data_IF_629565657406
#
_entry.id   IF_629565657406
#
_cell.length_a   1.000
_cell.length_b   1.000
_cell.length_c   1.000
_cell.angle_alpha   90.00
_cell.angle_beta   90.00
_cell.angle_gamma   90.00
#
_symmetry.space_group_name_H-M   'P 1'
#
loop_
_entity.id
_entity.type
_entity.pdbx_description
1 polymer ?
#
# COMPACT_ATOMS: atom_id res chain seq x y z
N UNK A 1 -19.55 60.13 16.32
CA UNK A 1 -17.63 60.50 16.61
C UNK A 1 -17.97 61.91 15.49
N UNK A 2 -17.68 62.94 16.31
CA UNK A 2 -17.61 64.40 16.02
C UNK A 2 -16.06 64.16 15.10
N UNK A 3 -16.37 65.03 14.14
CA UNK A 3 -14.89 65.24 13.66
C UNK A 3 -13.50 65.48 14.82
N UNK A 4 -13.77 66.75 15.65
CA UNK A 4 -13.11 67.10 16.68
C UNK A 4 -12.65 65.69 17.80
N UNK A 5 -13.73 64.99 17.91
CA UNK A 5 -12.71 63.92 18.21
C UNK A 5 -12.37 63.00 17.87
N UNK A 6 -12.23 62.81 16.41
CA UNK A 6 -11.23 62.19 15.65
C UNK A 6 -9.85 62.54 15.17
N UNK A 7 -10.38 63.89 15.56
CA UNK A 7 -8.96 64.47 15.62
C UNK A 7 -8.14 64.72 16.63
N UNK A 8 -8.62 64.44 17.89
CA UNK A 8 -8.02 64.83 19.74
C UNK A 8 -7.46 63.01 19.36
N UNK A 9 -8.37 61.93 19.16
CA UNK A 9 -7.74 60.87 18.99
C UNK A 9 -6.47 60.70 18.29
N UNK A 10 -5.68 61.03 17.30
CA UNK A 10 -5.22 61.19 15.99
C UNK A 10 -3.59 62.19 17.03
N UNK A 11 -3.87 62.78 17.85
CA UNK A 11 -3.11 63.52 18.34
C UNK A 11 -2.42 63.13 19.55
N UNK A 12 -3.63 62.01 20.37
CA UNK A 12 -3.21 61.37 21.69
C UNK A 12 -2.11 59.95 21.09
N UNK A 13 -2.61 59.68 20.03
CA UNK A 13 -1.61 58.47 19.13
C UNK A 13 -0.77 58.83 18.83
N UNK A 14 -0.08 60.09 18.02
CA UNK A 14 0.83 60.99 18.10
C UNK A 14 1.90 61.08 18.88
N UNK A 15 1.41 61.74 19.93
CA UNK A 15 2.07 61.74 21.34
C UNK A 15 2.32 60.59 21.91
N UNK A 16 2.07 59.73 22.01
CA UNK A 16 2.18 58.73 22.41
C UNK A 16 3.55 57.35 22.09
N UNK A 17 3.22 57.70 20.53
CA UNK A 17 3.89 57.31 19.66
C UNK A 17 5.54 57.64 19.44
N UNK A 18 5.30 59.24 19.79
CA UNK A 18 6.13 59.77 20.38
C UNK A 18 7.52 59.76 21.36
N UNK A 19 6.36 59.39 22.53
CA UNK A 19 6.56 58.69 23.67
C UNK A 19 7.72 57.50 23.54
N UNK A 20 6.88 56.21 22.88
CA UNK A 20 7.69 55.07 22.94
C UNK A 20 8.96 54.93 22.30
N UNK A 21 8.66 56.05 21.11
CA UNK A 21 9.92 55.91 20.45
C UNK A 21 11.16 56.22 21.14
N UNK A 22 10.95 57.51 22.00
CA UNK A 22 11.66 58.21 22.75
C UNK A 22 12.70 57.34 23.83
N UNK A 23 11.67 56.07 24.35
CA UNK A 23 11.78 55.65 25.37
C UNK A 23 12.60 53.85 25.10
N UNK A 24 12.08 54.02 23.61
CA UNK A 24 12.47 52.35 23.09
C UNK A 24 12.00 51.50 23.57
N UNK A 25 10.95 51.51 24.17
CA UNK A 25 9.94 50.43 25.12
C UNK A 25 8.60 50.98 24.07
N UNK A 26 8.65 49.76 23.44
CA UNK A 26 6.76 49.20 23.13
C UNK A 26 6.34 48.17 23.96
N UNK A 27 5.30 48.63 24.92
CA UNK A 27 4.78 47.32 25.44
C UNK A 27 4.19 45.97 24.75
N UNK A 28 4.80 45.18 24.44
CA UNK A 28 4.25 44.34 23.86
C UNK A 28 2.64 43.52 25.06
N UNK A 29 1.63 43.75 24.18
CA UNK A 29 0.61 43.58 24.67
C UNK A 29 0.39 41.37 24.51
N UNK A 30 0.38 41.15 25.90
CA UNK A 30 0.80 39.43 24.99
C UNK A 30 -0.56 39.44 26.84
N UNK A 31 -1.40 37.93 26.19
CA UNK A 31 -2.56 37.52 27.12
C UNK A 31 -1.92 37.26 27.91
N UNK A 32 -2.30 36.75 29.67
CA UNK A 32 -1.28 35.72 30.51
C UNK A 32 -0.83 34.08 30.06
N UNK A 33 -1.81 33.91 29.46
CA UNK A 33 -1.79 32.71 28.97
C UNK A 33 -0.44 32.66 27.68
N UNK A 34 -0.31 33.34 26.96
CA UNK A 34 0.73 33.13 25.64
C UNK A 34 2.21 33.65 26.43
N UNK A 35 3.05 32.78 26.12
CA UNK A 35 4.63 32.47 26.31
C UNK A 35 5.22 34.15 25.88
N UNK A 36 6.09 34.89 27.07
CA UNK A 36 6.88 35.69 26.82
C UNK A 36 7.50 35.56 25.19
N UNK A 37 6.81 36.87 24.57
CA UNK A 37 7.97 37.08 23.03
C UNK A 37 9.34 36.81 23.22
N UNK A 38 10.26 37.23 24.51
CA UNK A 38 11.28 37.20 24.31
C UNK A 38 11.75 35.80 24.46
N UNK A 39 11.06 35.21 24.61
CA UNK A 39 11.24 33.36 24.95
C UNK A 39 10.97 32.69 23.47
N UNK A 40 10.90 32.97 22.62
CA UNK A 40 10.04 32.36 21.22
C UNK A 40 11.33 32.23 20.24
N UNK A 41 11.65 31.14 20.86
CA UNK A 41 13.21 30.48 19.88
C UNK A 41 12.72 30.45 18.33
N UNK A 42 13.18 31.58 17.60
CA UNK A 42 13.46 30.85 16.22
C UNK A 42 14.18 30.37 15.35
N UNK A 43 13.77 29.02 15.39
CA UNK A 43 15.01 28.32 14.49
C UNK A 43 14.70 28.41 13.21
N UNK A 44 15.68 29.00 12.63
CA UNK A 44 16.24 29.93 11.14
C UNK A 44 17.03 28.42 10.55
N UNK A 45 16.42 27.69 9.36
CA UNK A 45 17.42 26.59 9.01
C UNK A 45 17.54 26.82 7.33
N UNK A 46 18.71 26.70 7.08
CA UNK A 46 19.43 27.32 5.77
C UNK A 46 18.94 26.57 4.22
N UNK A 47 18.47 26.98 3.86
CA UNK A 47 17.96 26.34 2.69
C UNK A 47 19.46 25.90 1.49
N UNK A 48 20.39 25.36 2.17
CA UNK A 48 20.94 24.38 1.73
C UNK A 48 20.60 23.66 0.48
N UNK A 49 21.00 23.48 -0.80
CA UNK A 49 21.01 22.65 -1.84
C UNK A 49 21.44 21.27 -1.41
N UNK A 50 20.51 20.38 -0.85
CA UNK A 50 20.77 18.79 -0.62
C UNK A 50 21.67 17.93 -1.69
N UNK A 51 22.32 17.29 -0.96
CA UNK A 51 23.44 16.09 -1.87
C UNK A 51 22.19 15.32 -2.37
N UNK A 52 22.67 14.49 -3.55
CA UNK A 52 21.87 13.42 -4.27
C UNK A 52 21.12 12.07 -3.24
N UNK A 53 22.85 12.28 -2.08
CA UNK A 53 22.48 10.76 -0.87
C UNK A 53 21.64 11.49 -0.29
N UNK A 54 21.40 12.76 0.33
CA UNK A 54 20.21 13.57 1.43
C UNK A 54 18.76 13.38 0.48
N UNK A 55 18.96 13.50 -0.58
CA UNK A 55 17.64 13.79 -1.51
C UNK A 55 17.34 11.76 -1.56
N UNK A 56 18.21 11.02 -1.81
CA UNK A 56 17.45 10.21 -1.89
C UNK A 56 17.26 9.32 -0.76
N UNK A 57 17.72 10.11 0.56
CA UNK A 57 17.61 9.32 1.94
C UNK A 57 15.61 10.01 2.06
N UNK A 58 15.82 11.37 1.93
CA UNK A 58 14.43 12.18 2.23
C UNK A 58 13.57 11.57 1.50
N UNK A 59 14.01 11.17 0.43
CA UNK A 59 13.16 10.84 -0.54
C UNK A 59 12.51 8.70 -0.61
N UNK A 60 13.43 7.97 0.06
CA UNK A 60 13.28 7.16 0.94
C UNK A 60 12.25 6.99 2.34
N UNK A 61 12.44 8.16 2.68
CA UNK A 61 12.00 8.31 4.37
C UNK A 61 10.41 8.93 3.65
N UNK A 62 10.40 9.55 2.64
CA UNK A 62 8.97 10.26 2.22
C UNK A 62 8.55 9.09 2.13
N UNK A 63 8.53 8.47 1.24
CA UNK A 63 8.19 6.91 0.72
C UNK A 63 7.77 5.86 1.61
N UNK A 64 8.80 5.98 2.96
CA UNK A 64 8.37 5.13 3.84
C UNK A 64 7.03 5.84 4.51
N UNK A 65 7.03 6.95 4.95
CA UNK A 65 6.03 8.00 5.88
C UNK A 65 4.54 7.60 4.71
N UNK A 66 4.92 7.75 3.81
CA UNK A 66 3.70 7.60 2.00
C UNK A 66 2.94 6.59 1.95
N UNK A 67 3.65 5.34 2.65
CA UNK A 67 3.39 4.06 1.98
C UNK A 67 1.79 3.84 2.50
N UNK A 68 0.80 4.43 3.35
CA UNK A 68 -0.28 3.77 3.70
C UNK A 68 -1.39 5.38 2.92
N UNK A 69 -0.63 6.23 2.45
CA UNK A 69 -1.27 7.44 1.90
C UNK A 69 -1.94 6.67 0.55
N UNK A 70 -3.28 7.26 0.15
CA UNK A 70 -4.32 6.73 -0.77
C UNK A 70 -4.16 6.86 -1.96
N UNK A 71 -2.80 7.58 -2.52
CA UNK A 71 -2.44 7.04 -3.53
C UNK A 71 -0.39 7.39 -3.48
N UNK A 72 -0.22 6.44 -3.22
CA UNK A 72 1.83 5.55 -3.04
C UNK A 72 2.20 6.91 -4.86
N UNK A 73 3.10 8.01 -4.35
CA UNK A 73 3.85 8.88 -5.45
C UNK A 73 4.82 8.05 -6.32
N UNK A 74 4.84 6.71 -6.16
CA UNK A 74 6.22 6.09 -6.73
C UNK A 74 6.90 6.69 -8.31
N UNK A 75 7.49 6.46 -8.25
CA UNK A 75 8.33 7.11 -9.76
C UNK A 75 9.24 6.68 -10.53
N UNK A 76 9.08 4.78 -10.06
CA UNK A 76 10.48 4.19 -10.14
C UNK A 76 10.81 3.68 -12.01
N UNK A 77 9.36 3.62 -12.60
CA UNK A 77 8.76 3.30 -13.51
C UNK A 77 7.94 4.25 -14.65
N UNK A 78 8.37 4.25 -15.72
CA UNK A 78 7.84 4.85 -16.83
C UNK A 78 6.87 4.05 -17.81
N UNK A 79 5.67 4.95 -18.21
CA UNK A 79 4.39 4.77 -18.81
C UNK A 79 3.33 4.30 -17.49
N UNK A 80 3.81 4.80 -16.51
CA UNK A 80 2.47 4.89 -15.02
C UNK A 80 1.52 5.62 -15.64
N UNK A 81 0.09 4.99 -15.44
CA UNK A 81 -0.91 5.48 -15.35
C UNK A 81 -1.06 6.21 -13.97
N UNK A 82 -1.18 5.18 -12.95
CA UNK A 82 -1.46 6.05 -11.53
C UNK A 82 -1.00 5.17 -10.46
N UNK A 83 -0.17 5.00 -9.08
CA UNK A 83 -0.20 4.52 -8.01
C UNK A 83 -1.86 3.88 -7.67
N UNK A 84 -1.34 2.58 -6.94
CA UNK A 84 -2.42 1.98 -6.53
C UNK A 84 -3.20 2.31 -5.38
N UNK A 85 -4.07 2.49 -5.01
CA UNK A 85 -4.84 3.28 -3.66
C UNK A 85 -4.45 2.19 -2.54
N UNK A 86 -3.90 2.28 -1.52
CA UNK A 86 -3.60 1.29 -0.53
C UNK A 86 -3.23 -0.01 -0.93
N UNK A 87 -1.44 0.44 -1.48
CA UNK A 87 -0.77 -0.59 -2.26
C UNK A 87 -0.40 -1.38 -1.39
N UNK A 88 -0.61 -0.88 -0.09
CA UNK A 88 0.19 -1.99 1.15
C UNK A 88 -0.96 -1.87 2.53
N UNK A 89 -1.21 -3.07 2.85
CA UNK A 89 -1.68 -3.28 3.99
C UNK A 89 -0.80 -3.83 5.01
N UNK A 90 -0.99 -3.09 6.40
CA UNK A 90 0.26 -3.96 7.56
C UNK A 90 -1.03 -4.81 8.39
N UNK A 91 -0.37 -6.24 8.35
CA UNK A 91 -0.76 -7.37 9.32
C UNK A 91 0.06 -7.13 10.91
N UNK A 92 -0.28 -8.56 11.51
CA UNK A 92 0.80 -8.53 12.71
C UNK A 92 1.63 -10.10 12.76
N UNK A 93 1.04 -11.11 11.57
CA UNK A 93 2.02 -12.00 11.38
C UNK A 93 2.94 -11.77 10.30
N UNK A 94 4.37 -12.28 10.52
CA UNK A 94 5.66 -12.34 9.66
C UNK A 94 5.29 -12.53 8.06
N UNK A 95 4.37 -12.53 7.08
CA UNK A 95 3.83 -13.34 5.97
C UNK A 95 3.53 -12.09 5.35
N UNK A 96 3.79 -11.81 4.15
CA UNK A 96 3.39 -11.08 3.34
C UNK A 96 2.87 -11.37 2.07
N UNK A 97 1.56 -10.93 1.61
CA UNK A 97 0.86 -11.97 0.13
C UNK A 97 0.85 -10.69 -0.49
N UNK A 98 1.27 -11.17 -1.77
CA UNK A 98 1.20 -10.19 -2.76
C UNK A 98 0.57 -11.05 -3.46
N UNK A 99 -0.42 -9.85 -4.09
CA UNK A 99 -1.33 -9.68 -5.23
C UNK A 99 -1.42 -8.90 -6.41
N UNK A 100 -2.25 -8.99 -7.33
CA UNK A 100 -2.02 -7.42 -8.23
C UNK A 100 -3.86 -7.62 -8.86
N UNK A 101 -4.25 -6.15 -8.43
CA UNK A 101 -5.60 -6.27 -8.87
C UNK A 101 -5.77 -5.25 -10.27
N UNK A 102 -4.76 -5.36 -11.12
CA UNK A 102 -4.58 -4.28 -12.04
C UNK A 102 -4.79 -4.64 -13.44
N UNK A 103 -5.47 -4.29 -14.63
CA UNK A 103 -5.14 -5.09 -15.78
C UNK A 103 -3.77 -5.97 -15.79
N UNK A 104 -3.29 -6.93 -16.52
CA UNK A 104 -2.54 -7.66 -16.84
C UNK A 104 -2.36 -8.13 -18.51
N UNK A 105 -3.56 -8.22 -18.92
CA UNK A 105 -4.09 -8.32 -20.33
C UNK A 105 -5.05 -7.36 -20.69
N UNK A 106 -5.27 -7.21 -22.31
CA UNK A 106 -6.49 -6.71 -22.72
C UNK A 106 -7.43 -7.22 -22.49
N UNK A 107 -8.04 -7.85 -21.76
CA UNK A 107 -9.19 -8.68 -21.88
C UNK A 107 -9.85 -8.46 -20.45
N UNK A 108 -8.81 -8.21 -19.23
CA UNK A 108 -8.70 -7.80 -17.87
C UNK A 108 -9.22 -6.08 -18.23
N UNK A 109 -10.30 -5.99 -17.10
CA UNK A 109 -11.18 -4.99 -16.78
C UNK A 109 -10.34 -3.92 -16.22
N UNK A 110 -10.08 -2.21 -16.53
CA UNK A 110 -9.63 -1.89 -15.47
C UNK A 110 -10.17 -1.56 -13.66
N UNK A 111 -9.11 -2.21 -12.74
CA UNK A 111 -9.84 -2.01 -11.61
C UNK A 111 -9.61 -1.10 -10.68
N UNK A 112 -10.04 0.02 -10.01
CA UNK A 112 -9.85 0.81 -9.35
C UNK A 112 -10.73 0.46 -7.77
N UNK A 113 -9.91 0.32 -6.46
CA UNK A 113 -10.42 0.44 -5.06
C UNK A 113 -11.14 1.36 -4.90
N UNK A 114 -12.64 1.18 -4.70
CA UNK A 114 -13.52 2.00 -4.12
C UNK A 114 -13.48 2.88 -2.81
N UNK A 115 -13.11 1.55 -1.65
CA UNK A 115 -12.54 1.70 -0.24
C UNK A 115 -11.55 1.44 -0.06
N UNK A 116 -11.20 2.18 0.88
CA UNK A 116 -9.49 1.95 1.66
C UNK A 116 -9.33 0.67 2.12
N UNK A 117 -10.00 -0.28 2.45
CA UNK A 117 -10.05 -1.44 3.43
C UNK A 117 -10.22 -2.50 2.32
N UNK A 118 -10.34 -2.08 1.09
CA UNK A 118 -10.34 -3.41 0.01
C UNK A 118 -9.07 -3.96 -0.40
N UNK A 119 -8.83 -4.95 -0.22
CA UNK A 119 -7.94 -5.81 -0.53
C UNK A 119 -7.99 -6.20 -1.68
N UNK A 120 -8.82 -6.62 -1.93
CA UNK A 120 -8.91 -7.71 -3.49
C UNK A 120 -10.42 -7.08 -4.27
N UNK A 121 -9.79 -7.43 -5.88
CA UNK A 121 -11.23 -6.73 -6.60
C UNK A 121 -12.52 -6.86 -5.92
N UNK A 122 -12.79 -8.38 -5.59
CA UNK A 122 -13.87 -8.47 -5.79
C UNK A 122 -14.44 -8.68 -4.09
N UNK A 123 -15.57 -8.63 -3.11
CA UNK A 123 -15.54 -9.02 -2.20
C UNK A 123 -16.08 -10.33 -2.03
N UNK A 124 -16.06 -11.29 -2.86
CA UNK A 124 -16.77 -12.20 -2.75
C UNK A 124 -15.50 -12.76 -2.87
N UNK A 125 -14.09 -12.82 -3.65
CA UNK A 125 -12.75 -13.20 -3.23
C UNK A 125 -12.32 -12.52 -1.90
N UNK A 126 -12.79 -11.56 -1.29
CA UNK A 126 -12.09 -11.58 0.36
C UNK A 126 -12.99 -12.65 1.07
N UNK A 127 -13.99 -12.99 1.20
CA UNK A 127 -14.96 -13.92 2.21
C UNK A 127 -14.17 -15.40 1.67
N UNK A 128 -13.66 -15.37 0.12
CA UNK A 128 -13.76 -17.09 0.34
C UNK A 128 -12.35 -17.08 1.02
N UNK A 129 -11.35 -16.01 0.65
CA UNK A 129 -9.96 -16.00 1.15
C UNK A 129 -10.11 -15.71 2.75
N UNK A 130 -10.81 -15.36 3.54
CA UNK A 130 -10.97 -14.83 4.81
C UNK A 130 -11.33 -16.78 5.28
N UNK A 131 -12.32 -17.10 4.49
CA UNK A 131 -12.46 -18.22 5.10
C UNK A 131 -11.44 -19.63 5.04
N UNK A 132 -10.82 -19.55 3.59
CA UNK A 132 -9.05 -20.31 3.83
C UNK A 132 -8.11 -20.04 4.92
N UNK A 133 -8.04 -18.78 4.96
CA UNK A 133 -6.84 -18.18 6.06
C UNK A 133 -8.08 -18.98 7.55
N UNK A 134 -8.84 -18.62 8.01
CA UNK A 134 -9.23 -18.93 9.05
C UNK A 134 -9.13 -20.29 9.43
N UNK A 135 -9.92 -21.14 8.26
CA UNK A 135 -9.47 -22.66 8.25
C UNK A 135 -7.90 -23.40 8.31
N UNK A 136 -7.33 -22.54 7.77
CA UNK A 136 -5.94 -22.46 7.52
C UNK A 136 -5.48 -22.57 8.86
N UNK A 137 -5.13 -21.58 9.86
CA UNK A 137 -4.36 -20.79 10.74
C UNK A 137 -5.43 -20.88 11.94
N UNK A 138 -6.90 -20.29 11.98
CA UNK A 138 -7.59 -20.22 13.01
C UNK A 138 -7.68 -18.69 13.35
N UNK A 139 -7.08 -17.32 12.52
CA UNK A 139 -7.20 -15.99 12.88
C UNK A 139 -7.48 -15.55 11.46
N UNK A 140 -8.31 -14.45 11.37
CA UNK A 140 -8.35 -13.36 10.43
C UNK A 140 -7.43 -13.40 9.39
N UNK A 141 -7.77 -13.07 8.23
CA UNK A 141 -6.92 -12.83 7.19
C UNK A 141 -6.09 -11.51 7.46
N UNK A 142 -6.84 -10.55 7.99
CA UNK A 142 -6.23 -9.39 8.14
C UNK A 142 -5.01 -9.24 9.21
N UNK A 143 -4.40 -10.36 9.45
CA UNK A 143 -3.53 -10.52 10.47
C UNK A 143 -2.50 -10.41 9.40
N UNK A 144 -2.14 -10.92 8.02
CA UNK A 144 -1.29 -10.82 6.94
C UNK A 144 -0.88 -9.02 6.85
N UNK A 145 0.56 -9.18 6.14
CA UNK A 145 0.33 -8.45 5.59
C UNK A 145 0.02 -8.60 3.84
N UNK A 146 -0.45 -7.54 3.28
CA UNK A 146 -0.66 -7.60 2.06
C UNK A 146 -0.46 -6.49 0.88
N UNK A 147 0.07 -6.57 -0.06
CA UNK A 147 1.14 -5.66 -1.38
C UNK A 147 0.25 -6.01 -2.58
N UNK A 148 0.06 -5.12 -3.52
CA UNK A 148 -0.11 -4.75 -4.84
C UNK A 148 1.40 -5.11 -5.15
N UNK A 149 1.13 -6.19 -5.92
CA UNK A 149 2.45 -6.60 -6.58
C UNK A 149 2.63 -6.68 -8.49
N UNK A 150 2.41 -5.85 -9.10
CA UNK A 150 2.93 -4.53 -8.71
C UNK A 150 2.20 -3.51 -8.21
N UNK A 151 2.86 -1.97 -7.54
CA UNK A 151 2.23 -1.13 -6.65
C UNK A 151 1.87 -0.51 -7.74
N UNK A 152 1.64 -0.34 -8.89
CA UNK A 152 1.51 0.73 -9.95
C UNK A 152 -0.25 0.06 -10.88
N UNK A 153 -1.04 1.16 -11.89
CA UNK A 153 -1.72 1.11 -12.98
C UNK A 153 -0.65 1.39 -14.15
N UNK A 154 -1.08 0.35 -14.95
CA UNK A 154 -0.02 0.47 -16.09
C UNK A 154 -0.93 0.49 -17.42
N UNK A 155 -0.08 1.15 -18.45
CA UNK A 155 -1.66 0.45 -19.87
C UNK A 155 -1.43 -0.88 -20.47
N UNK A 156 -2.46 -1.48 -20.06
CA UNK A 156 -2.41 -3.30 -20.70
C UNK A 156 -2.50 -3.22 -21.94
N UNK A 157 -2.92 -1.96 -23.23
CA UNK A 157 -2.94 -2.68 -24.54
C UNK A 157 -1.75 -1.85 -25.45
N UNK A 158 -0.26 -1.21 -24.50
CA UNK A 158 0.48 -0.76 -25.28
C UNK A 158 1.54 -0.88 -24.09
N UNK A 159 1.69 -2.16 -23.48
CA UNK A 159 3.10 -2.80 -22.67
C UNK A 159 2.73 -4.01 -23.16
N UNK A 160 4.64 -4.05 -23.73
CA UNK A 160 5.31 -5.38 -23.73
C UNK A 160 5.14 -6.52 -22.58
N UNK A 161 5.23 -8.03 -22.73
CA UNK A 161 5.97 -8.60 -21.83
C UNK A 161 6.96 -8.08 -21.32
N UNK A 162 8.36 -7.40 -21.85
CA UNK A 162 9.67 -6.76 -21.36
C UNK A 162 9.36 -6.05 -20.36
N UNK A 163 8.48 -5.01 -20.35
CA UNK A 163 8.23 -3.72 -19.95
C UNK A 163 7.54 -4.09 -18.28
N UNK A 164 6.43 -5.55 -18.22
CA UNK A 164 5.89 -5.78 -17.09
C UNK A 164 7.38 -6.67 -16.25
N UNK A 165 8.20 -7.26 -17.11
CA UNK A 165 9.69 -7.85 -16.23
C UNK A 165 10.16 -6.92 -15.48
N UNK A 166 10.56 -5.51 -16.36
CA UNK A 166 11.21 -4.32 -16.10
C UNK A 166 10.58 -3.76 -14.60
N UNK A 167 9.19 -3.66 -15.12
CA UNK A 167 8.25 -3.05 -13.80
C UNK A 167 8.66 -4.02 -12.51
N UNK A 168 8.23 -5.51 -12.83
CA UNK A 168 8.37 -6.21 -11.11
C UNK A 168 9.72 -5.68 -10.83
N UNK A 169 10.84 -6.12 -11.72
CA UNK A 169 12.31 -5.95 -11.28
C UNK A 169 12.73 -4.96 -10.21
N UNK A 170 11.85 -3.71 -10.48
CA UNK A 170 12.28 -2.34 -10.17
C UNK A 170 10.95 -2.45 -9.04
N UNK A 171 9.86 -2.65 -9.18
CA UNK A 171 9.13 -3.09 -7.63
C UNK A 171 9.29 -3.51 -6.64
N UNK A 172 10.01 -4.83 -7.07
CA UNK A 172 11.09 -5.45 -5.86
C UNK A 172 11.43 -4.73 -4.27
N UNK A 173 12.52 -3.14 -5.20
CA UNK A 173 12.24 -2.54 -4.10
C UNK A 173 11.26 -2.33 -2.80
N UNK A 174 10.38 -2.53 -3.20
CA UNK A 174 9.12 -1.72 -2.00
C UNK A 174 9.06 -3.28 -1.31
N UNK A 175 9.29 -4.19 -1.93
CA UNK A 175 9.44 -5.88 -1.02
C UNK A 175 10.21 -5.71 -0.05
N UNK A 176 11.26 -5.30 -0.67
CA UNK A 176 12.61 -5.59 0.37
C UNK A 176 12.36 -4.58 1.43
N UNK A 177 12.22 -3.52 0.98
CA UNK A 177 12.34 -2.50 2.18
C UNK A 177 10.41 -2.75 3.51
N UNK A 178 9.86 -3.25 2.80
CA UNK A 178 8.85 -4.09 3.69
C UNK A 178 9.62 -5.40 4.18
N UNK A 179 10.10 -6.08 4.19
CA UNK A 179 10.79 -7.41 4.64
C UNK A 179 11.69 -6.53 5.32
N UNK A 180 12.26 -5.28 5.45
CA UNK A 180 13.54 -4.91 6.36
C UNK A 180 12.54 -4.08 7.18
N UNK A 181 11.83 -3.46 7.32
CA UNK A 181 10.98 -2.55 8.16
C UNK A 181 9.69 -3.33 8.92
N UNK A 182 9.54 -4.65 8.41
CA UNK A 182 8.17 -5.75 9.16
C UNK A 182 8.80 -6.81 9.45
N UNK A 183 9.92 -7.06 9.00
CA UNK A 183 10.88 -8.02 9.27
C UNK A 183 9.54 -9.22 8.70
N UNK A 184 9.15 -9.46 7.66
CA UNK A 184 8.69 -10.56 6.89
C UNK A 184 9.21 -11.85 7.08
N UNK A 185 8.92 -12.64 7.91
CA UNK A 185 9.84 -13.91 7.35
C UNK A 185 9.56 -14.64 6.16
N UNK A 186 8.19 -15.04 5.50
CA UNK A 186 7.44 -15.41 4.35
C UNK A 186 6.97 -14.64 3.52
N UNK A 187 6.40 -14.93 2.64
CA UNK A 187 5.82 -14.33 0.65
C UNK A 187 4.62 -15.77 0.51
N UNK A 188 3.60 -15.11 0.22
CA UNK A 188 2.74 -15.80 -0.69
C UNK A 188 2.28 -15.02 -1.75
N UNK A 189 2.83 -15.86 -2.99
CA UNK A 189 2.50 -14.90 -4.21
C UNK A 189 1.00 -15.69 -4.42
N UNK A 190 0.33 -14.41 -4.51
CA UNK A 190 -1.16 -15.49 -5.57
C UNK A 190 -1.44 -15.01 -7.19
N UNK A 191 -2.13 -15.68 -7.95
CA UNK A 191 -1.67 -15.80 -9.38
C UNK A 191 -1.83 -14.91 -10.03
N UNK A 192 -2.29 -13.42 -10.56
CA UNK A 192 -1.78 -12.76 -10.97
C UNK A 192 -0.28 -12.04 -10.65
N UNK A 193 0.06 -11.92 -9.33
CA UNK A 193 2.00 -12.03 -9.22
C UNK A 193 2.30 -12.61 -9.32
N UNK A 194 2.03 -14.32 -9.23
CA UNK A 194 2.93 -15.22 -9.72
C UNK A 194 2.93 -15.49 -10.97
N UNK A 195 2.32 -15.02 -11.95
CA UNK A 195 2.53 -15.17 -13.05
C UNK A 195 3.26 -13.65 -13.85
N UNK A 196 3.19 -12.56 -13.41
CA UNK A 196 3.93 -11.70 -13.35
C UNK A 196 5.40 -11.46 -13.32
N UNK A 197 5.77 -12.64 -12.38
CA UNK A 197 7.07 -12.50 -11.66
C UNK A 197 7.28 -13.96 -12.19
N UNK A 198 7.28 -14.87 -12.83
CA UNK A 198 7.67 -16.17 -13.26
C UNK A 198 7.43 -16.47 -14.36
N UNK A 199 6.42 -15.69 -15.30
CA UNK A 199 5.79 -16.45 -16.47
C UNK A 199 4.80 -17.16 -16.53
N UNK A 200 4.91 -17.75 -17.94
CA UNK A 200 4.54 -19.29 -18.09
C UNK A 200 4.98 -20.30 -16.55
N UNK A 201 6.05 -20.36 -16.49
CA UNK A 201 6.85 -21.14 -14.68
C UNK A 201 5.76 -21.12 -13.89
N UNK A 202 5.25 -20.39 -13.92
CA UNK A 202 4.44 -19.90 -12.38
C UNK A 202 3.30 -21.21 -11.75
N UNK A 203 2.89 -21.96 -13.15
CA UNK A 203 2.58 -22.89 -12.84
C UNK A 203 3.07 -24.19 -12.25
N UNK A 204 4.63 -24.31 -12.46
CA UNK A 204 5.62 -25.35 -12.04
C UNK A 204 5.66 -24.63 -10.32
N UNK A 205 5.96 -23.91 -9.83
CA UNK A 205 5.94 -23.17 -8.52
C UNK A 205 4.56 -23.14 -7.61
N UNK A 206 3.76 -23.84 -8.16
CA UNK A 206 2.20 -23.63 -7.76
C UNK A 206 2.37 -25.29 -6.17
N UNK A 207 1.68 -24.43 -4.94
CA UNK A 207 2.06 -25.21 -3.75
C UNK A 207 3.55 -25.85 -3.53
N UNK A 208 4.50 -25.32 -4.12
CA UNK A 208 6.16 -25.67 -4.26
C UNK A 208 6.69 -23.98 -2.74
N UNK A 209 7.19 -24.65 -2.34
CA UNK A 209 7.80 -23.44 -1.43
C UNK A 209 9.40 -23.02 -1.78
N UNK A 210 9.50 -22.03 -2.36
CA UNK A 210 10.99 -21.58 -3.02
C UNK A 210 11.49 -20.55 -2.68
N UNK A 211 12.80 -19.87 -2.64
CA UNK A 211 13.07 -19.05 -2.37
C UNK A 211 13.46 -17.75 -2.86
N UNK A 212 13.43 -16.48 -2.69
CA UNK A 212 13.58 -15.58 -3.40
C UNK A 212 14.54 -14.70 -2.29
N UNK A 213 15.65 -14.08 -3.17
CA UNK A 213 16.70 -13.37 -2.67
C UNK A 213 16.12 -12.16 -3.03
N UNK A 214 16.79 -11.00 -1.72
CA UNK A 214 16.15 -9.87 -1.43
C UNK A 214 17.50 -9.53 -0.77
N UNK A 215 18.68 -9.35 -2.13
CA UNK A 215 19.99 -8.85 -0.98
C UNK A 215 20.59 -10.12 -0.11
N UNK A 216 20.83 -9.31 1.44
CA UNK A 216 20.95 -10.85 2.23
C UNK A 216 19.84 -11.28 3.19
N UNK A 217 18.67 -11.57 2.69
CA UNK A 217 17.74 -12.09 3.40
C UNK A 217 17.40 -12.77 2.24
N UNK A 218 16.90 -14.20 1.83
CA UNK A 218 16.50 -15.49 1.43
C UNK A 218 15.04 -15.80 2.26
N UNK A 219 13.85 -15.10 1.44
CA UNK A 219 12.55 -15.20 1.97
C UNK A 219 11.71 -16.41 1.19
N UNK A 220 11.15 -17.65 2.23
CA UNK A 220 10.39 -18.60 1.45
C UNK A 220 9.16 -17.82 0.98
N UNK A 221 8.82 -18.48 -0.15
CA UNK A 221 8.11 -17.71 -1.12
C UNK A 221 7.02 -19.37 -1.83
N UNK A 222 5.77 -18.93 -1.39
CA UNK A 222 4.84 -19.68 -1.52
C UNK A 222 3.68 -19.42 -2.69
N UNK A 223 3.83 -20.07 -3.55
CA UNK A 223 2.90 -19.23 -4.88
C UNK A 223 1.49 -20.43 -5.05
N UNK A 224 0.43 -19.79 -4.82
CA UNK A 224 -0.61 -19.94 -4.92
C UNK A 224 -1.94 -19.60 -5.83
N UNK A 225 -2.32 -20.61 -6.26
CA UNK A 225 -3.76 -19.91 -7.10
C UNK A 225 -4.49 -18.73 -6.87
N UNK A 226 -4.82 -18.00 -7.73
CA UNK A 226 -5.75 -16.25 -7.04
C UNK A 226 -7.24 -17.41 -6.33
N UNK A 227 -7.48 -17.10 -5.62
CA UNK A 227 -9.04 -17.24 -4.88
C UNK A 227 -9.91 -16.46 -5.45
N UNK A 228 -10.03 -15.66 -6.91
CA UNK A 228 -11.02 -16.00 -7.75
C UNK A 228 -11.28 -16.82 -8.47
N UNK A 229 -10.35 -17.97 -8.28
CA UNK A 229 -10.83 -19.29 -9.17
C UNK A 229 -11.81 -19.89 -8.26
N UNK A 230 -11.88 -20.03 -7.04
CA UNK A 230 -12.98 -20.28 -6.46
C UNK A 230 -14.19 -19.69 -6.45
N UNK A 231 -14.05 -18.86 -6.79
CA UNK A 231 -15.21 -17.86 -6.77
C UNK A 231 -16.22 -17.95 -7.90
N UNK A 232 -15.06 -17.97 -9.01
CA UNK A 232 -15.88 -18.23 -10.44
C UNK A 232 -16.20 -19.80 -10.29
N UNK A 233 -15.91 -20.57 -9.63
CA UNK A 233 -16.17 -22.52 -9.19
C UNK A 233 -17.83 -22.07 -8.76
N UNK A 234 -17.57 -21.59 -7.59
CA UNK A 234 -18.91 -21.22 -6.84
C UNK A 234 -19.97 -20.58 -7.48
N UNK A 235 -19.69 -19.61 -8.86
CA UNK A 235 -20.73 -18.82 -8.94
C UNK A 235 -21.38 -19.86 -10.01
N UNK A 236 -20.27 -20.57 -10.72
CA UNK A 236 -20.50 -21.29 -12.03
C UNK A 236 -21.70 -22.77 -11.32
N UNK A 237 -21.29 -22.98 -10.06
CA UNK A 237 -22.19 -23.90 -9.40
C UNK A 237 -23.53 -23.98 -9.12
N UNK A 238 -23.81 -22.11 -9.28
CA UNK A 238 -24.41 -21.58 -8.78
C UNK A 238 -25.42 -21.17 -9.42
N UNK A 239 -24.89 -20.74 -10.88
CA UNK A 239 -25.44 -20.32 -12.06
C UNK A 239 -26.79 -21.05 -13.18
N UNK A 240 -26.06 -22.35 -12.86
CA UNK A 240 -26.37 -22.86 -13.98
C UNK A 240 -27.43 -23.93 -13.61
N UNK A 241 -28.90 -23.43 -14.53
CA UNK A 241 -30.16 -24.35 -14.63
C UNK A 241 -29.37 -25.05 -15.71
N UNK A 242 -28.29 -26.44 -15.43
CA UNK A 242 -27.84 -27.05 -16.43
C UNK A 242 -28.45 -28.76 -15.62
N UNK A 243 -27.94 -29.43 -16.79
CA UNK A 243 -27.87 -30.72 -16.11
C UNK A 243 -27.43 -31.41 -14.90
N UNK A 244 -27.61 -31.96 -13.60
CA UNK A 244 -27.29 -32.09 -12.64
C UNK A 244 -25.78 -32.52 -12.92
N UNK A 245 -25.39 -33.46 -13.77
CA UNK A 245 -23.89 -33.87 -13.50
C UNK A 245 -22.85 -33.10 -13.51
N UNK A 246 -23.01 -32.13 -14.68
CA UNK A 246 -22.29 -30.66 -14.67
C UNK A 246 -22.23 -29.58 -13.59
N UNK A 247 -23.39 -29.64 -12.51
CA UNK A 247 -23.11 -28.55 -11.50
C UNK A 247 -22.42 -29.86 -10.42
N UNK A 248 -22.38 -31.54 -10.26
CA UNK A 248 -21.78 -31.66 -9.47
C UNK A 248 -20.50 -32.12 -9.75
N UNK A 249 -19.88 -31.83 -11.12
CA UNK A 249 -18.33 -31.58 -12.00
C UNK A 249 -18.13 -30.45 -11.09
N UNK A 250 -18.38 -29.17 -11.13
CA UNK A 250 -18.43 -27.92 -10.84
C UNK A 250 -17.80 -27.88 -9.29
N UNK A 251 -18.90 -28.29 -8.05
CA UNK A 251 -18.90 -28.80 -6.89
C UNK A 251 -17.64 -29.39 -6.56
N UNK A 252 -17.51 -30.09 -6.91
CA UNK A 252 -16.36 -31.23 -7.13
C UNK A 252 -14.81 -30.70 -6.85
N UNK A 253 -14.52 -29.98 -7.81
CA UNK A 253 -13.35 -29.41 -8.70
C UNK A 253 -13.48 -28.24 -7.42
N UNK A 254 -14.44 -27.45 -7.05
CA UNK A 254 -14.02 -26.54 -5.96
C UNK A 254 -13.31 -27.50 -5.00
N UNK A 255 -14.07 -28.09 -4.39
CA UNK A 255 -13.66 -28.98 -3.04
C UNK A 255 -12.68 -29.29 -2.64
N UNK A 256 -12.03 -30.18 -4.31
CA UNK A 256 -10.95 -30.20 -4.80
C UNK A 256 -9.70 -29.26 -4.58
N UNK A 257 -10.16 -28.24 -5.35
CA UNK A 257 -9.65 -27.02 -4.90
C UNK A 257 -8.94 -26.01 -3.90
N UNK A 258 -10.09 -26.20 -2.70
CA UNK A 258 -10.24 -25.92 -1.62
C UNK A 258 -9.23 -26.62 -0.69
N UNK A 259 -9.49 -27.68 -0.69
CA UNK A 259 -8.34 -28.30 -0.13
C UNK A 259 -7.13 -28.44 -0.39
N UNK A 260 -7.01 -28.17 -1.72
CA UNK A 260 -5.29 -27.84 -2.18
C UNK A 260 -4.92 -26.50 -1.29
N UNK A 261 -5.81 -25.51 -1.57
CA UNK A 261 -5.33 -24.35 -0.71
C UNK A 261 -5.05 -24.25 0.56
N UNK A 262 -6.26 -25.41 1.44
CA UNK A 262 -6.06 -25.19 2.38
C UNK A 262 -4.24 -26.36 3.06
N UNK A 263 -3.92 -27.29 2.33
CA UNK A 263 -2.76 -27.64 2.38
C UNK A 263 -1.57 -27.22 2.39
N UNK A 264 -1.88 -26.48 0.78
CA UNK A 264 -0.71 -25.51 0.76
C UNK A 264 -0.28 -24.62 1.45
N UNK A 265 -1.42 -23.61 1.89
CA UNK A 265 -1.46 -22.38 3.11
C UNK A 265 -0.69 -23.08 4.82
N UNK A 266 -1.07 -24.38 4.84
CA UNK A 266 -0.30 -24.76 5.93
C UNK A 266 0.71 -25.24 5.98
N UNK A 267 1.76 -25.01 4.88
CA UNK A 267 3.00 -25.40 4.44
C UNK A 267 4.18 -23.96 4.98
N UNK A 268 3.21 -22.98 5.03
CA UNK A 268 4.14 -21.49 5.26
C UNK A 268 3.61 -21.67 6.79
N UNK A 269 2.89 -22.52 7.55
CA UNK A 269 2.52 -21.94 8.89
C UNK A 269 3.83 -22.34 9.73
N UNK A 270 5.34 -22.77 9.64
CA UNK A 270 6.24 -22.77 10.25
C UNK A 270 7.45 -21.79 10.32
N UNK A 271 6.66 -20.47 9.70
CA UNK A 271 7.05 -19.43 9.35
C UNK A 271 6.11 -18.59 10.25
N UNK A 272 4.95 -18.83 10.69
CA UNK A 272 4.03 -18.04 11.46
C UNK A 272 4.63 -18.49 13.01
N UNK A 273 4.96 -17.26 13.65
CA UNK A 273 5.03 -17.62 15.00
C UNK A 273 3.48 -17.57 15.80
#
# INVERSE_FOLDING_TARGET
>A
MNQKELFNQLVDIIEETKYFLKKQSLPIFHLNDEPDPGDIHFTWKALTKKSSEQKAKETKEKQRTNREIINFPCTLCSGKISGIRNFFYRGRKPILVLHYSGAVSPKDKPFVKRSPNQIFREILTEKIWSSLIEKAFGFSYQEFFYQEYPACNFSNTNSKEEDWKTRIDTCKIHIQDNITDFDIQGIVLLGSSARLVFGDKAKDHLGKIIHWDFGDKKIPVLTLRSPEALVFLEEKSKSNSGEDSVLFQYAQEKQTLETQFLDQLKSISKYIP
#
